data_IF_725453994120
#
_entry.id   IF_725453994120
#
_cell.length_a   1.000
_cell.length_b   1.000
_cell.length_c   1.000
_cell.angle_alpha   90.00
_cell.angle_beta   90.00
_cell.angle_gamma   90.00
#
_symmetry.space_group_name_H-M   'P 1'
#
loop_
_entity.id
_entity.type
_entity.pdbx_description
1 polymer ?
#
# COMPACT_ATOMS: atom_id res chain seq x y z
N UNK A 1 -2.41 9.63 -10.05
CA UNK A 1 -3.32 8.86 -9.21
C UNK A 1 -3.58 9.60 -8.06
N UNK A 2 -4.76 9.59 -6.93
CA UNK A 2 -4.80 9.68 -5.69
C UNK A 2 -5.04 8.57 -5.04
N UNK A 3 -4.51 9.02 -3.28
CA UNK A 3 -4.79 7.25 -2.32
C UNK A 3 -4.77 8.09 -0.97
N UNK A 4 -5.71 6.96 -0.28
CA UNK A 4 -5.67 7.47 1.36
C UNK A 4 -6.26 6.20 2.31
N UNK A 5 -5.98 6.86 3.72
CA UNK A 5 -7.05 6.58 4.51
C UNK A 5 -7.61 7.26 5.32
N UNK A 6 -8.95 6.84 6.03
CA UNK A 6 -9.25 7.80 7.39
C UNK A 6 -9.47 6.51 8.61
N UNK A 7 -9.06 6.99 9.65
CA UNK A 7 -9.27 6.24 10.63
C UNK A 7 -10.72 6.25 11.23
N UNK A 8 -11.56 5.04 11.46
CA UNK A 8 -12.75 4.99 11.51
C UNK A 8 -13.11 4.59 12.59
N UNK A 9 -12.22 3.79 13.87
CA UNK A 9 -12.61 3.50 15.07
C UNK A 9 -12.39 4.63 16.00
N UNK A 10 -13.55 4.60 16.87
CA UNK A 10 -13.68 6.08 17.66
C UNK A 10 -12.71 5.78 19.47
N UNK A 11 -12.10 4.79 19.46
CA UNK A 11 -11.09 4.92 20.53
C UNK A 11 -9.75 4.92 20.17
N UNK A 12 -9.36 5.11 18.61
CA UNK A 12 -8.60 5.41 18.13
C UNK A 12 -8.24 6.69 17.98
N UNK A 13 -7.26 7.53 17.93
CA UNK A 13 -6.97 8.62 17.56
C UNK A 13 -7.04 9.62 15.76
N UNK A 14 -8.13 10.15 15.51
CA UNK A 14 -8.97 10.52 14.60
C UNK A 14 -7.54 10.63 13.34
N UNK A 15 -7.07 10.26 12.31
CA UNK A 15 -6.17 10.50 11.36
C UNK A 15 -6.99 10.30 10.05
N UNK A 16 -6.67 11.30 9.14
CA UNK A 16 -7.11 11.06 7.70
C UNK A 16 -5.32 11.43 7.00
N UNK A 17 -5.48 10.71 6.14
CA UNK A 17 -4.07 10.99 5.41
C UNK A 17 -4.85 10.64 4.15
N UNK A 18 -4.11 11.48 2.87
CA UNK A 18 -4.69 11.99 1.47
C UNK A 18 -3.04 12.17 0.60
N UNK A 19 -2.80 11.83 -0.19
CA UNK A 19 -1.88 12.03 -1.34
C UNK A 19 -1.65 11.42 -2.52
N UNK A 20 -1.06 12.15 -3.53
CA UNK A 20 -0.75 11.39 -4.70
C UNK A 20 0.42 10.47 -4.73
N UNK A 21 0.35 9.57 -5.96
CA UNK A 21 1.38 8.78 -5.99
C UNK A 21 1.35 8.96 -7.64
N UNK A 22 2.97 9.64 -8.62
CA UNK A 22 3.39 9.57 -9.92
C UNK A 22 4.15 7.62 -10.47
N UNK A 23 4.10 8.38 -11.63
CA UNK A 23 5.56 7.67 -12.78
C UNK A 23 4.50 6.53 -12.91
N UNK A 24 4.12 5.44 -12.10
CA UNK A 24 3.40 3.81 -12.46
C UNK A 24 2.22 4.13 -12.35
N UNK A 25 1.34 4.27 -13.57
CA UNK A 25 -0.04 3.90 -13.49
C UNK A 25 -0.79 2.96 -13.79
N UNK A 26 -1.13 2.42 -12.31
CA UNK A 26 -1.95 1.15 -12.06
C UNK A 26 -2.97 1.49 -11.00
N UNK A 27 -4.00 0.86 -11.08
CA UNK A 27 -5.21 1.12 -10.38
C UNK A 27 -4.43 0.62 -8.72
N UNK A 28 -4.00 -0.59 -8.95
CA UNK A 28 -3.48 -1.54 -7.77
C UNK A 28 -2.58 -0.86 -6.88
N UNK A 29 -1.77 0.04 -7.62
CA UNK A 29 -0.64 1.20 -6.60
C UNK A 29 -1.33 2.15 -5.73
N UNK A 30 -2.44 3.03 -6.28
CA UNK A 30 -2.24 3.75 -4.60
C UNK A 30 -3.58 2.97 -3.54
N UNK A 31 -4.44 2.12 -3.78
CA UNK A 31 -4.37 0.64 -3.20
C UNK A 31 -3.35 0.17 -1.91
N UNK A 32 -2.43 -0.38 -2.93
CA UNK A 32 -0.60 -0.68 -1.95
C UNK A 32 -0.58 0.59 -1.05
N UNK A 33 0.00 1.67 -1.33
CA UNK A 33 0.09 2.58 -0.85
C UNK A 33 -0.71 3.24 0.40
N UNK A 34 -2.30 3.00 0.09
CA UNK A 34 -3.21 3.89 1.10
C UNK A 34 -3.15 2.18 2.24
N UNK A 35 -2.76 1.17 2.06
CA UNK A 35 -2.29 0.32 2.83
C UNK A 35 -1.24 0.30 3.74
N UNK A 36 -0.15 0.91 3.09
CA UNK A 36 1.41 0.99 3.47
C UNK A 36 1.00 2.10 4.69
N UNK A 37 0.31 3.31 4.27
CA UNK A 37 0.81 4.49 4.99
C UNK A 37 -0.58 4.35 6.27
N UNK A 38 -1.55 3.53 6.10
CA UNK A 38 -2.31 3.46 7.04
C UNK A 38 -1.56 2.47 8.19
N UNK A 39 -0.41 1.23 7.94
CA UNK A 39 -0.19 0.65 8.81
C UNK A 39 1.43 1.52 9.61
N UNK A 40 2.10 2.43 8.56
CA UNK A 40 3.05 2.99 9.19
C UNK A 40 2.76 3.95 10.11
N UNK A 41 1.09 4.59 10.48
CA UNK A 41 1.04 5.19 11.56
C UNK A 41 0.26 4.17 12.85
N UNK A 42 0.18 3.15 12.64
CA UNK A 42 -0.27 2.37 13.52
C UNK A 42 1.06 1.38 15.16
N UNK A 43 0.58 1.77 16.15
CA UNK A 43 1.53 1.60 17.19
C UNK A 43 2.06 0.16 17.24
N UNK A 44 3.08 -0.21 17.74
CA UNK A 44 3.49 -1.73 18.47
C UNK A 44 2.48 -2.48 18.20
N UNK A 45 2.41 -3.83 17.95
CA UNK A 45 1.35 -4.86 18.50
C UNK A 45 0.05 -4.56 18.62
N UNK A 46 -0.01 -3.42 17.46
CA UNK A 46 -2.20 -3.16 17.09
C UNK A 46 -2.29 -4.10 16.23
N UNK A 47 -3.93 -4.33 16.79
CA UNK A 47 -4.47 -4.94 15.82
C UNK A 47 -5.14 -3.96 14.83
N UNK A 48 -4.70 -4.10 13.66
CA UNK A 48 -5.29 -3.16 12.33
C UNK A 48 -6.17 -4.11 11.17
N UNK A 49 -7.63 -3.37 11.19
CA UNK A 49 -8.51 -3.82 10.37
C UNK A 49 -8.71 -2.67 9.64
N UNK A 50 -8.00 -3.17 8.02
CA UNK A 50 -8.12 -2.03 6.59
C UNK A 50 -9.49 -2.85 6.15
N UNK A 51 -10.63 -2.01 5.96
CA UNK A 51 -11.96 -2.20 5.26
C UNK A 51 -11.15 -1.78 3.69
N UNK A 52 -11.64 -2.26 2.56
CA UNK A 52 -10.70 -1.95 1.14
C UNK A 52 -11.17 -2.52 -0.25
N UNK A 53 -11.73 -1.92 -1.16
CA UNK A 53 -12.68 -2.69 -2.32
C UNK A 53 -12.00 -3.10 -3.20
N UNK A 54 -10.07 -3.33 -2.51
CA UNK A 54 -9.30 -3.52 -3.58
C UNK A 54 -8.84 -5.17 -3.29
N UNK A 55 -9.75 -5.98 -4.42
CA UNK A 55 -9.70 -7.45 -3.67
C UNK A 55 -8.32 -7.84 -4.17
N UNK A 56 -7.42 -7.09 -4.93
CA UNK A 56 -6.09 -7.44 -5.60
C UNK A 56 -5.20 -7.40 -4.11
N UNK A 57 -5.28 -6.21 -3.82
CA UNK A 57 -4.95 -5.87 -2.47
C UNK A 57 -4.65 -7.28 -1.33
N UNK A 58 -5.94 -7.61 -1.57
CA UNK A 58 -6.01 -8.97 -0.08
C UNK A 58 -5.53 -10.25 -0.60
N UNK A 59 -5.70 -10.39 -1.90
CA UNK A 59 -5.05 -11.95 -2.72
C UNK A 59 -3.97 -11.71 -2.53
N UNK A 60 -2.94 -10.00 -2.33
CA UNK A 60 -1.94 -10.17 -2.64
C UNK A 60 -0.92 -10.17 -0.90
N UNK A 61 -1.70 -9.62 -0.25
CA UNK A 61 -2.02 -9.68 0.98
C UNK A 61 -1.67 -11.15 1.96
N UNK A 62 -3.17 -12.04 1.45
CA UNK A 62 -3.20 -13.41 1.70
C UNK A 62 -1.87 -14.59 1.27
N UNK A 63 -1.20 -14.21 0.29
CA UNK A 63 -0.14 -14.72 -0.58
C UNK A 63 0.87 -14.44 0.37
N UNK A 64 1.23 -13.01 1.07
CA UNK A 64 2.23 -13.06 1.96
C UNK A 64 1.86 -13.64 3.00
N UNK A 65 0.71 -13.85 3.78
CA UNK A 65 0.52 -14.21 5.00
C UNK A 65 0.50 -15.85 5.04
N UNK A 66 0.36 -16.48 3.66
CA UNK A 66 0.78 -18.20 3.46
C UNK A 66 2.02 -18.60 3.31
N UNK A 67 3.10 -17.63 3.01
CA UNK A 67 4.55 -17.68 3.32
C UNK A 67 4.86 -17.30 5.11
N UNK A 68 3.88 -17.26 5.93
CA UNK A 68 3.93 -16.39 6.86
C UNK A 68 5.47 -15.06 7.17
N UNK A 69 4.64 -14.34 6.03
CA UNK A 69 5.35 -13.09 6.05
C UNK A 69 7.06 -13.34 5.60
N UNK A 70 7.76 -14.71 5.47
CA UNK A 70 8.96 -14.65 5.06
C UNK A 70 9.27 -15.33 3.81
N UNK A 71 8.45 -14.00 2.44
CA UNK A 71 8.82 -14.48 1.42
C UNK A 71 10.50 -14.22 0.43
N UNK A 72 10.82 -15.92 -0.40
CA UNK A 72 11.91 -15.73 -0.87
C UNK A 72 11.95 -14.10 -1.67
N UNK A 73 12.81 -13.77 -1.90
CA UNK A 73 13.30 -12.15 -2.16
C UNK A 73 12.62 -12.54 -4.01
N UNK A 74 13.37 -13.85 -4.57
CA UNK A 74 12.49 -14.21 -6.21
C UNK A 74 11.09 -14.15 -6.15
N UNK A 75 10.56 -14.43 -5.39
CA UNK A 75 8.90 -14.70 -4.81
C UNK A 75 8.46 -13.38 -5.02
N UNK A 76 8.87 -11.97 -4.24
CA UNK A 76 8.84 -10.80 -4.15
C UNK A 76 9.00 -10.12 -5.77
N UNK A 77 10.00 -9.88 -6.17
CA UNK A 77 10.45 -9.89 -7.87
C UNK A 77 9.40 -10.06 -8.91
N UNK A 78 8.49 -11.55 -8.85
CA UNK A 78 7.83 -12.14 -9.42
C UNK A 78 6.45 -11.75 -9.21
N UNK A 79 6.26 -10.96 -8.79
CA UNK A 79 4.71 -9.95 -8.65
C UNK A 79 4.64 -9.25 -9.66
N UNK A 80 3.31 -9.08 -10.18
CA UNK A 80 3.39 -8.16 -11.55
C UNK A 80 4.16 -6.89 -11.28
N UNK A 81 3.71 -5.78 -10.21
CA UNK A 81 3.67 -4.59 -10.02
C UNK A 81 3.85 -4.14 -8.36
N UNK A 82 4.06 -3.34 -7.81
CA UNK A 82 4.60 -2.70 -6.62
C UNK A 82 4.81 -3.45 -5.47
N UNK A 83 6.25 -4.26 -6.19
CA UNK A 83 7.07 -5.15 -5.28
C UNK A 83 7.64 -4.93 -3.89
N UNK A 84 7.88 -3.10 -4.33
CA UNK A 84 8.55 -3.01 -3.25
C UNK A 84 7.97 -2.79 -2.19
N UNK A 85 6.55 -1.78 -2.22
CA UNK A 85 5.45 -1.17 -1.54
C UNK A 85 5.16 -2.75 -0.57
N UNK A 86 4.96 -3.55 -1.50
CA UNK A 86 4.74 -4.78 -1.00
C UNK A 86 5.69 -5.27 -0.11
N UNK A 87 6.42 -5.58 -0.22
CA UNK A 87 7.73 -5.88 0.49
C UNK A 87 7.84 -5.01 1.82
N UNK A 88 7.79 -3.62 1.53
CA UNK A 88 7.66 -2.30 2.34
C UNK A 88 6.65 -3.15 3.64
N UNK A 89 4.94 -3.18 3.09
CA UNK A 89 3.98 -3.78 4.03
C UNK A 89 4.55 -4.76 5.31
N UNK A 90 5.15 -5.86 4.20
CA UNK A 90 5.79 -6.91 4.59
C UNK A 90 6.99 -6.50 5.89
N UNK A 91 7.88 -5.98 6.12
CA UNK A 91 8.85 -5.59 6.78
C UNK A 91 8.08 -4.75 7.86
N UNK A 92 7.41 -3.71 7.31
CA UNK A 92 6.67 -2.94 8.77
C UNK A 92 5.30 -3.52 9.45
N UNK A 93 4.78 -4.48 9.12
CA UNK A 93 3.82 -5.72 10.09
C UNK A 93 4.85 -6.74 10.83
N UNK A 94 6.01 -7.58 10.29
CA UNK A 94 6.52 -8.38 10.86
C UNK A 94 7.51 -7.22 12.00
N UNK A 95 8.09 -6.32 11.66
CA UNK A 95 8.75 -5.57 12.76
C UNK A 95 8.14 -5.15 14.01
N UNK A 96 6.66 -4.33 13.15
CA UNK A 96 5.79 -3.88 14.54
C UNK A 96 4.98 -4.91 15.28
N UNK A 97 5.41 -5.95 14.60
CA UNK A 97 3.98 -6.77 15.26
C UNK A 97 2.94 -6.67 15.17
N UNK A 98 2.32 -6.49 13.97
CA UNK A 98 0.92 -5.86 14.03
C UNK A 98 -0.06 -7.43 13.44
N UNK A 99 -1.09 -7.33 13.98
CA UNK A 99 -2.15 -7.86 13.72
C UNK A 99 -3.04 -7.41 12.22
N UNK A 100 -2.63 -7.38 11.51
CA UNK A 100 -3.41 -6.90 9.68
C UNK A 100 -4.31 -7.95 9.65
N UNK A 101 -5.58 -7.90 9.50
CA UNK A 101 -6.77 -8.02 8.62
C UNK A 101 -7.33 -6.88 7.50
N UNK A 102 -7.11 -7.67 6.36
CA UNK A 102 -7.86 -7.37 5.35
C UNK A 102 -9.55 -7.38 5.12
N UNK A 103 -10.30 -6.59 4.74
CA UNK A 103 -11.56 -7.29 4.93
C UNK A 103 -11.85 -6.22 3.75
N UNK A 104 -12.61 -7.17 2.76
CA UNK A 104 -13.30 -6.53 1.42
C UNK A 104 -14.23 -5.75 1.47
N UNK A 105 -14.77 -4.65 1.22
CA UNK A 105 -15.84 -4.27 1.24
C UNK A 105 -16.30 -3.99 -0.59
N UNK A 106 -17.63 -4.47 -0.67
CA UNK A 106 -18.13 -4.36 -2.41
C UNK A 106 -17.96 -2.37 -2.76
N UNK A 107 -17.02 -2.24 -3.79
CA UNK A 107 -17.13 -0.59 -4.38
C UNK A 107 -18.94 -0.12 -4.60
N UNK A 108 -18.40 0.88 -3.69
CA UNK A 108 -19.93 1.84 -4.43
C UNK A 108 -21.15 1.05 -3.62
N UNK A 109 -20.85 0.15 -2.55
CA UNK A 109 -22.10 -0.83 -1.65
C UNK A 109 -22.56 -0.17 -0.56
N UNK A 110 -22.10 1.87 -0.67
CA UNK A 110 -23.11 2.79 0.18
C UNK A 110 -21.90 2.73 1.96
N UNK A 111 -21.09 1.96 1.86
CA UNK A 111 -20.06 2.16 2.84
C UNK A 111 -19.49 3.79 2.96
N UNK A 112 -19.67 4.25 4.08
CA UNK A 112 -19.57 5.92 4.66
C UNK A 112 -18.57 6.32 4.16
N UNK A 113 -17.22 5.17 4.80
CA UNK A 113 -15.86 5.40 5.08
C UNK A 113 -15.22 5.58 3.90
N UNK A 114 -15.34 4.40 2.89
CA UNK A 114 -15.26 4.31 1.57
C UNK A 114 -15.28 5.83 0.82
N UNK A 115 -16.54 5.51 0.75
CA UNK A 115 -17.05 6.73 -0.17
C UNK A 115 -16.80 8.43 0.78
N UNK A 116 -16.50 8.35 2.13
CA UNK A 116 -15.60 9.58 2.52
C UNK A 116 -14.32 9.86 1.97
N UNK A 117 -13.32 8.40 1.81
CA UNK A 117 -11.96 8.52 1.61
C UNK A 117 -11.96 8.76 0.25
N UNK A 118 -12.43 8.07 -1.16
CA UNK A 118 -12.96 8.58 -2.20
C UNK A 118 -13.38 9.49 -2.50
N UNK A 119 -14.25 10.44 -2.09
CA UNK A 119 -14.79 11.73 -1.95
C UNK A 119 -13.34 12.51 -2.11
N UNK A 120 -12.88 12.52 -1.00
CA UNK A 120 -11.43 12.71 -0.35
C UNK A 120 -10.23 12.73 -1.53
N UNK A 121 -10.07 11.36 -1.92
CA UNK A 121 -8.53 11.34 -3.08
C UNK A 121 -9.36 11.82 -4.31
N UNK A 122 -10.53 11.84 -4.47
CA UNK A 122 -10.96 12.79 -6.02
C UNK A 122 -10.65 14.42 -5.80
N UNK A 123 -10.58 15.30 -4.77
CA UNK A 123 -10.46 16.49 -4.18
C UNK A 123 -9.21 16.70 -4.60
N UNK A 124 -8.11 15.89 -3.98
CA UNK A 124 -6.69 15.62 -4.13
C UNK A 124 -6.20 15.55 -5.43
N UNK A 125 -7.00 14.40 -6.27
CA UNK A 125 -6.25 14.15 -7.45
C UNK A 125 -6.45 15.45 -7.88
N UNK A 126 -7.35 16.37 -8.44
CA UNK A 126 -7.66 17.63 -9.15
C UNK A 126 -7.45 18.98 -8.43
N UNK A 127 -6.38 18.83 -7.29
CA UNK A 127 -5.70 20.10 -6.92
C UNK A 127 -3.93 19.80 -7.06
N UNK A 128 -3.60 20.70 -7.94
CA UNK A 128 -2.46 20.76 -8.88
C UNK A 128 -1.10 21.08 -7.53
N UNK A 129 -1.50 21.11 -6.11
CA UNK A 129 -0.58 21.19 -5.33
C UNK A 129 -0.66 20.72 -3.90
N UNK A 130 -1.16 19.39 -4.52
CA UNK A 130 -1.18 18.24 -3.59
C UNK A 130 0.06 17.40 -3.15
N UNK A 131 0.41 16.79 -2.32
CA UNK A 131 1.44 16.00 -1.79
C UNK A 131 1.96 14.99 -2.84
N UNK A 132 3.16 14.61 -3.19
CA UNK A 132 3.40 13.19 -3.74
C UNK A 132 4.11 12.55 -2.58
N UNK A 133 3.59 11.45 -2.29
CA UNK A 133 4.41 10.31 -1.55
C UNK A 133 5.38 9.96 -2.75
N UNK A 134 6.78 10.15 -2.08
CA UNK A 134 8.15 9.19 -2.60
C UNK A 134 8.27 8.49 -1.76
N UNK A 135 8.30 6.93 -2.07
CA UNK A 135 8.84 5.71 -1.60
C UNK A 135 10.56 6.05 -1.27
N UNK A 136 10.84 5.80 -0.22
CA UNK A 136 12.58 5.63 0.08
C UNK A 136 12.35 4.61 -0.10
N UNK A 137 14.15 3.90 -0.69
CA UNK A 137 13.75 2.40 -1.22
C UNK A 137 15.26 2.27 0.06
N UNK A 138 16.27 3.34 0.59
CA UNK A 138 17.17 3.19 0.98
C UNK A 138 16.52 1.99 2.76
N UNK A 139 17.97 1.29 3.23
CA UNK A 139 17.53 0.57 4.34
C UNK A 139 15.98 -0.72 4.29
N UNK A 140 15.87 -1.06 2.96
CA UNK A 140 14.81 -2.27 3.68
C UNK A 140 15.58 -3.33 4.01
N UNK A 141 15.20 -4.33 4.83
CA UNK A 141 16.22 -5.61 5.20
C UNK A 141 16.60 -6.54 4.07
N UNK A 142 15.92 -6.85 3.14
CA UNK A 142 15.91 -8.07 2.05
C UNK A 142 16.37 -7.23 0.65
N UNK A 143 16.07 -5.71 -0.08
CA UNK A 143 16.19 -5.73 -0.63
C UNK A 143 17.36 -4.45 -0.84
N UNK A 144 18.55 -5.11 -1.25
CA UNK A 144 20.01 -3.98 -1.17
C UNK A 144 20.10 -2.92 -2.86
N UNK A 145 19.30 -3.91 -3.54
CA UNK A 145 19.52 -3.48 -5.13
C UNK A 145 18.24 -3.14 -5.90
N UNK A 146 17.88 -2.03 -6.32
CA UNK A 146 16.72 -1.91 -6.93
C UNK A 146 16.82 -0.99 -8.46
N UNK A 147 15.81 -1.57 -9.25
CA UNK A 147 16.32 -1.42 -10.96
C UNK A 147 15.54 0.30 -10.74
N UNK A 148 16.29 1.39 -11.25
CA UNK A 148 16.20 2.60 -12.12
C UNK A 148 16.01 2.72 -13.19
N UNK A 149 14.99 2.89 -14.20
CA UNK A 149 14.62 3.76 -15.05
C UNK A 149 14.83 5.16 -15.24
N UNK A 150 15.60 5.92 -16.08
CA UNK A 150 15.41 7.76 -15.59
C UNK A 150 15.37 8.03 -14.24
N UNK A 151 16.34 7.37 -13.66
CA UNK A 151 15.85 8.27 -12.18
C UNK A 151 14.78 8.33 -11.70
N UNK A 152 13.81 6.54 -12.17
CA UNK A 152 12.99 6.47 -11.18
C UNK A 152 13.19 4.98 -11.30
N UNK A 153 12.40 4.49 -9.86
CA UNK A 153 12.10 3.16 -9.67
C UNK A 153 11.83 2.38 -10.09
N UNK A 154 11.65 0.95 -10.73
CA UNK A 154 10.43 0.05 -11.27
C UNK A 154 10.42 -0.51 -10.44
N UNK A 155 9.23 -0.69 -10.41
CA UNK A 155 8.20 -1.34 -9.13
C UNK A 155 7.52 -2.23 -10.05
N UNK A 156 7.84 -2.32 -11.42
CA UNK A 156 6.99 -3.76 -11.90
C UNK A 156 8.13 -5.17 -11.97
N UNK A 157 7.66 -5.88 -12.56
CA UNK A 157 8.34 -7.52 -12.47
C UNK A 157 10.26 -6.94 -13.24
N UNK A 158 10.82 -7.15 -12.58
CA UNK A 158 11.87 -6.65 -13.50
C UNK A 158 12.12 -7.77 -14.73
N UNK A 159 11.69 -8.68 -14.65
CA UNK A 159 11.72 -9.56 -16.32
C UNK A 159 10.81 -8.77 -17.04
N UNK A 160 9.68 -8.55 -16.55
CA UNK A 160 8.68 -7.54 -17.66
C UNK A 160 8.65 -6.37 -17.89
N UNK A 161 9.98 -6.17 -17.29
CA UNK A 161 10.01 -4.48 -17.50
C UNK A 161 11.20 -4.06 -18.85
N UNK A 162 12.10 -5.43 -18.60
CA UNK A 162 13.25 -5.41 -19.66
C UNK A 162 12.83 -6.50 -20.96
N UNK A 163 11.78 -7.17 -20.70
CA UNK A 163 10.96 -8.12 -22.02
C UNK A 163 10.27 -7.19 -22.75
#
# INVERSE_FOLDING_TARGET
MSFGFAQACDLSPKVLFTSTCQHWPSSYRPESLAILTAIIVAPIHANVMIYTDSQSAIDTWLKFRSMNFNPHLRSIFKLRSNHIVQNQINEIVTSLNLKLQLIYVKAHSGDPWNEFIDSKCSEVYNNNNSSIITLLTDNMKNIHYTLNWNNIEVEQSPRKFIS
#
